data_IF_085319143052
#
_entry.id   IF_085319143052
#
_cell.length_a   1.000
_cell.length_b   1.000
_cell.length_c   1.000
_cell.angle_alpha   90.00
_cell.angle_beta   90.00
_cell.angle_gamma   90.00
#
_symmetry.space_group_name_H-M   'P 1'
#
loop_
_entity.id
_entity.type
_entity.pdbx_description
1 polymer ?
#
# COMPACT_ATOMS: atom_id res chain seq x y z
N UNK A 1 -45.65 5.54 6.74
CA UNK A 1 -44.89 4.44 5.17
C UNK A 1 -43.64 4.87 4.34
N UNK A 2 -43.57 5.84 3.55
CA UNK A 2 -42.77 6.40 2.77
C UNK A 2 -41.45 7.13 3.22
N UNK A 3 -41.93 7.97 4.56
CA UNK A 3 -40.70 8.72 5.38
C UNK A 3 -39.81 7.65 6.08
N UNK A 4 -40.75 6.72 6.74
CA UNK A 4 -40.31 5.62 7.52
C UNK A 4 -39.08 5.10 6.40
N UNK A 5 -39.78 4.40 5.19
CA UNK A 5 -38.74 3.62 4.29
C UNK A 5 -37.47 4.71 3.62
N UNK A 6 -38.13 5.71 3.72
CA UNK A 6 -36.67 6.57 3.36
C UNK A 6 -35.69 6.60 4.18
N UNK A 7 -36.12 6.97 5.50
CA UNK A 7 -35.41 6.96 6.97
C UNK A 7 -34.70 5.89 6.55
N UNK A 8 -35.31 4.41 6.68
CA UNK A 8 -34.41 3.49 6.91
C UNK A 8 -32.97 3.36 5.97
N UNK A 9 -33.23 3.59 4.55
CA UNK A 9 -32.73 3.23 3.41
C UNK A 9 -31.31 4.37 3.49
N UNK A 10 -31.99 5.99 4.01
CA UNK A 10 -30.64 6.50 4.68
C UNK A 10 -29.34 6.05 5.13
N UNK A 11 -30.51 5.22 6.34
CA UNK A 11 -29.29 4.69 7.54
C UNK A 11 -28.60 3.46 6.88
N UNK A 12 -29.30 2.53 6.13
CA UNK A 12 -28.61 1.55 5.30
C UNK A 12 -27.40 2.08 4.46
N UNK A 13 -27.88 3.12 3.77
CA UNK A 13 -26.71 3.75 2.80
C UNK A 13 -25.76 4.56 4.12
N UNK A 14 -25.61 4.94 5.13
CA UNK A 14 -24.64 5.37 6.29
C UNK A 14 -23.35 4.16 6.40
N UNK A 15 -24.22 3.23 6.92
CA UNK A 15 -23.77 2.31 7.62
C UNK A 15 -23.20 1.34 6.55
N UNK A 16 -23.32 1.18 5.83
CA UNK A 16 -22.45 0.64 4.35
C UNK A 16 -21.39 1.36 3.59
N UNK A 17 -21.47 3.04 4.13
CA UNK A 17 -20.39 3.73 3.52
C UNK A 17 -19.58 3.29 4.77
N UNK A 18 -19.79 3.57 5.97
CA UNK A 18 -19.06 3.15 7.13
C UNK A 18 -18.07 2.16 7.21
N UNK A 19 -18.90 1.18 6.80
CA UNK A 19 -18.58 -0.56 6.86
C UNK A 19 -17.36 -0.53 5.64
N UNK A 20 -17.39 0.36 4.53
CA UNK A 20 -16.37 0.20 3.25
C UNK A 20 -15.38 0.80 3.86
N UNK A 21 -15.70 2.47 4.49
CA UNK A 21 -14.35 3.10 4.30
C UNK A 21 -13.57 2.34 5.94
N UNK A 22 -14.04 1.49 6.78
CA UNK A 22 -12.94 0.96 7.77
C UNK A 22 -12.54 -0.33 7.28
N UNK A 23 -12.60 -0.84 6.50
CA UNK A 23 -12.11 -2.33 4.82
C UNK A 23 -11.02 -1.43 4.72
N UNK A 24 -11.47 0.20 3.64
CA UNK A 24 -10.33 0.58 3.10
C UNK A 24 -9.23 1.14 4.06
N UNK A 25 -9.74 1.47 5.20
CA UNK A 25 -8.42 1.83 6.49
C UNK A 25 -7.96 0.77 6.98
N UNK A 26 -8.59 -0.76 6.79
CA UNK A 26 -7.62 -2.05 7.43
C UNK A 26 -6.55 -2.61 6.46
N UNK A 27 -7.09 -2.26 4.88
CA UNK A 27 -6.06 -2.62 4.03
C UNK A 27 -5.11 -1.38 4.41
N UNK A 28 -5.08 -0.26 4.30
CA UNK A 28 -4.11 1.13 3.93
C UNK A 28 -3.11 0.81 5.44
N UNK A 29 -3.74 0.00 6.60
CA UNK A 29 -2.96 -0.52 7.37
C UNK A 29 -1.92 -2.16 7.14
N UNK A 30 -2.53 -2.74 6.27
CA UNK A 30 -2.02 -3.59 6.01
C UNK A 30 -0.45 -3.58 4.86
N UNK A 31 -1.42 -2.21 4.23
CA UNK A 31 -0.16 -2.14 2.79
C UNK A 31 1.04 -1.41 3.58
N UNK A 32 0.48 -0.52 4.50
CA UNK A 32 1.75 0.02 5.75
C UNK A 32 2.48 -0.71 6.07
N UNK A 33 1.88 -1.75 7.17
CA UNK A 33 2.63 -2.67 7.67
C UNK A 33 3.30 -3.40 6.82
N UNK A 34 3.29 -3.95 5.64
CA UNK A 34 4.10 -4.79 4.61
C UNK A 34 4.80 -4.09 4.17
N UNK A 35 5.06 -2.49 3.73
CA UNK A 35 5.98 -1.84 3.18
C UNK A 35 7.23 -1.36 4.42
N UNK A 36 6.36 -1.21 5.86
CA UNK A 36 7.59 -1.07 6.68
C UNK A 36 8.68 -2.22 6.98
N UNK A 37 7.54 -3.63 7.13
CA UNK A 37 8.52 -4.58 7.21
C UNK A 37 9.56 -5.11 5.85
N UNK A 38 8.63 -4.66 4.59
CA UNK A 38 10.22 -5.04 3.87
C UNK A 38 10.97 -3.97 3.60
N UNK A 39 10.92 -2.36 4.03
CA UNK A 39 11.79 -1.77 4.42
C UNK A 39 13.21 -2.30 5.10
N UNK A 40 12.79 -2.75 6.86
CA UNK A 40 13.15 -3.28 7.51
C UNK A 40 13.95 -4.15 7.58
N UNK A 41 13.20 -5.53 6.54
CA UNK A 41 14.29 -6.48 5.86
C UNK A 41 15.46 -6.26 4.49
N UNK A 42 14.75 -5.72 3.70
CA UNK A 42 16.01 -4.84 3.18
C UNK A 42 17.37 -4.12 3.90
N UNK A 43 16.94 -3.20 4.75
CA UNK A 43 17.75 -2.21 5.35
C UNK A 43 18.72 -3.24 6.53
N UNK A 44 18.08 -4.63 6.98
CA UNK A 44 18.77 -5.79 7.62
C UNK A 44 20.21 -6.38 6.78
N UNK A 45 19.49 -6.87 5.54
CA UNK A 45 19.87 -7.62 4.51
C UNK A 45 21.23 -6.35 4.15
N UNK A 46 20.94 -5.40 3.71
CA UNK A 46 22.18 -4.23 3.36
C UNK A 46 23.14 -4.20 4.26
N UNK A 47 23.28 -4.43 5.72
CA UNK A 47 23.72 -4.06 7.14
C UNK A 47 24.83 -5.42 7.31
N UNK A 48 23.99 -6.43 6.95
CA UNK A 48 24.72 -7.81 6.87
C UNK A 48 25.85 -8.05 5.50
N UNK A 49 25.00 -7.34 4.44
CA UNK A 49 26.34 -7.52 3.38
C UNK A 49 27.09 -6.81 3.86
N UNK A 50 27.44 -5.15 4.33
CA UNK A 50 28.05 -4.35 4.87
C UNK A 50 29.32 -5.49 5.78
N UNK A 51 28.77 -5.79 6.55
CA UNK A 51 28.93 -6.38 7.25
C UNK A 51 29.65 -8.08 7.16
N UNK A 52 29.50 -8.57 6.33
CA UNK A 52 30.21 -9.56 5.69
C UNK A 52 29.44 -11.02 6.13
N UNK A 53 28.47 -11.16 7.26
CA UNK A 53 27.42 -12.00 8.03
C UNK A 53 26.27 -12.50 7.29
N UNK A 54 26.47 -12.29 6.36
CA UNK A 54 24.75 -12.71 5.72
C UNK A 54 24.46 -13.93 5.65
N UNK A 55 23.59 -14.34 6.25
CA UNK A 55 23.10 -15.79 6.25
C UNK A 55 21.73 -15.81 5.11
N UNK A 56 22.46 -15.62 4.11
CA UNK A 56 21.04 -15.70 2.58
C UNK A 56 19.95 -16.44 2.94
N UNK A 57 19.33 -17.35 3.67
CA UNK A 57 18.57 -18.38 3.50
C UNK A 57 17.56 -17.66 4.12
N UNK A 58 16.95 -16.92 5.25
CA UNK A 58 16.16 -17.05 6.19
C UNK A 58 15.50 -15.26 5.72
N UNK A 59 16.29 -14.45 5.50
CA UNK A 59 15.63 -13.13 5.56
C UNK A 59 15.74 -12.77 3.93
N UNK A 60 15.84 -13.34 2.83
CA UNK A 60 15.47 -13.62 1.82
C UNK A 60 14.09 -14.29 1.54
N UNK A 61 13.72 -15.08 2.00
CA UNK A 61 12.36 -16.07 2.06
C UNK A 61 11.50 -15.02 2.75
N UNK A 62 11.72 -14.46 3.79
CA UNK A 62 11.03 -13.53 4.55
C UNK A 62 10.58 -12.23 3.95
N UNK A 63 11.39 -11.36 3.45
CA UNK A 63 11.17 -10.48 2.07
C UNK A 63 10.21 -11.26 0.83
N UNK A 64 10.88 -12.69 0.31
CA UNK A 64 9.57 -12.96 -0.86
C UNK A 64 8.61 -13.04 -0.55
N UNK A 65 8.44 -13.11 0.76
CA UNK A 65 6.96 -13.71 1.13
C UNK A 65 5.93 -12.56 1.28
N UNK A 66 6.94 -11.43 2.54
CA UNK A 66 6.63 -9.88 2.44
C UNK A 66 6.18 -9.58 1.24
N UNK A 67 6.91 -9.73 -0.01
CA UNK A 67 6.81 -9.01 -1.08
C UNK A 67 5.91 -9.32 -1.74
N UNK A 68 5.12 -10.57 -1.89
CA UNK A 68 4.08 -11.47 -2.33
C UNK A 68 2.68 -11.02 -1.63
N UNK A 69 3.10 -10.89 -0.64
CA UNK A 69 1.63 -10.03 0.06
C UNK A 69 1.19 -9.11 0.09
N UNK A 70 2.53 -7.83 -0.47
CA UNK A 70 2.25 -6.81 -0.99
C UNK A 70 1.82 -6.74 -2.49
N UNK A 71 1.72 -7.43 -3.21
CA UNK A 71 1.75 -7.41 -4.62
C UNK A 71 0.49 -8.25 -4.51
N UNK A 72 -0.36 -8.88 -3.55
CA UNK A 72 -1.93 -9.47 -3.46
C UNK A 72 -2.53 -7.95 -3.20
N UNK A 73 -1.99 -7.36 -2.32
CA UNK A 73 -2.88 -6.10 -1.79
C UNK A 73 -2.78 -5.07 -2.22
N UNK A 74 -1.60 -4.66 -3.38
CA UNK A 74 -1.27 -4.08 -4.47
C UNK A 74 -2.44 -4.69 -5.54
N UNK A 75 -3.11 -5.87 -5.90
CA UNK A 75 -3.89 -6.00 -6.92
C UNK A 75 -5.24 -5.65 -6.48
N UNK A 76 -5.70 -5.84 -4.98
CA UNK A 76 -6.96 -5.46 -4.08
C UNK A 76 -7.15 -3.71 -4.51
N UNK A 77 -5.95 -3.03 -4.70
CA UNK A 77 -6.32 -1.17 -4.49
C UNK A 77 -7.02 -1.36 -6.04
N UNK A 78 -6.55 -2.20 -7.02
CA UNK A 78 -7.21 -2.08 -8.22
C UNK A 78 -8.26 -2.45 -8.56
N UNK A 79 -8.66 -3.58 -7.59
CA UNK A 79 -9.90 -4.26 -8.09
C UNK A 79 -11.04 -3.58 -7.39
N UNK A 80 -10.95 -2.71 -5.97
CA UNK A 80 -11.97 -2.15 -5.39
C UNK A 80 -11.90 -0.58 -5.24
N UNK A 81 -11.68 -0.51 -6.84
CA UNK A 81 -11.32 1.23 -6.83
C UNK A 81 -12.37 2.06 -6.75
N UNK A 82 -13.98 1.45 -7.33
CA UNK A 82 -15.09 1.84 -7.09
C UNK A 82 -15.52 2.54 -5.78
N UNK A 83 -14.99 1.29 -4.26
CA UNK A 83 -15.32 1.42 -3.13
C UNK A 83 -14.62 2.24 -2.57
N UNK A 84 -12.94 2.87 -3.00
CA UNK A 84 -12.26 3.79 -2.81
C UNK A 84 -12.63 4.60 -3.09
N UNK A 85 -13.62 5.30 -4.16
CA UNK A 85 -13.79 6.40 -4.15
C UNK A 85 -15.55 7.14 -3.39
N UNK A 86 -15.89 6.35 -2.54
CA UNK A 86 -16.60 6.83 -0.99
C UNK A 86 -15.88 7.05 -0.24
N UNK A 87 -14.79 7.06 -0.26
CA UNK A 87 -13.76 7.51 1.38
C UNK A 87 -12.78 8.47 0.99
N UNK A 88 -13.32 9.78 1.56
CA UNK A 88 -11.91 11.01 1.46
C UNK A 88 -10.75 10.79 1.59
N UNK A 89 -10.63 9.72 2.49
CA UNK A 89 -9.18 8.89 2.92
C UNK A 89 -8.49 8.39 1.78
N UNK A 90 -9.36 8.00 0.26
CA UNK A 90 -9.26 7.67 -0.62
C UNK A 90 -8.09 7.87 -1.56
N UNK A 91 -8.12 9.54 -1.60
CA UNK A 91 -7.30 10.44 -1.94
C UNK A 91 -6.07 9.62 -2.60
N UNK A 92 -5.31 9.31 -1.83
CA UNK A 92 -3.61 8.71 -2.05
C UNK A 92 -4.17 7.52 -3.04
N UNK A 93 -5.33 6.71 -3.70
CA UNK A 93 -5.10 5.93 -4.60
C UNK A 93 -5.81 6.49 -5.80
N UNK A 94 -6.32 7.17 -6.15
CA UNK A 94 -6.75 7.71 -6.69
C UNK A 94 -5.81 9.21 -8.11
N UNK A 95 -5.47 10.08 -6.66
CA UNK A 95 -4.23 10.96 -7.09
C UNK A 95 -2.81 10.49 -6.84
N UNK A 96 -1.93 11.39 -7.59
CA UNK A 96 -1.00 11.35 -7.49
C UNK A 96 -0.03 12.12 -6.43
N UNK A 97 -0.30 11.85 -5.22
CA UNK A 97 0.33 12.65 -3.94
C UNK A 97 1.28 12.38 -3.27
N UNK A 98 1.51 10.64 -3.21
CA UNK A 98 2.80 10.64 -2.63
C UNK A 98 4.21 10.74 -2.95
N UNK A 99 4.73 11.74 -2.59
CA UNK A 99 6.09 11.84 -2.88
C UNK A 99 7.14 10.99 -2.68
N UNK A 100 7.93 10.66 -3.82
CA UNK A 100 8.82 9.86 -3.51
C UNK A 100 10.25 10.25 -4.70
N UNK A 101 10.89 10.11 -4.15
CA UNK A 101 12.57 10.85 -4.20
C UNK A 101 12.76 9.98 -5.26
N UNK A 102 12.79 9.49 -6.89
CA UNK A 102 13.70 9.14 -7.85
C UNK A 102 15.39 9.90 -8.29
N UNK A 103 15.86 8.92 -8.88
CA UNK A 103 17.43 9.66 -9.41
C UNK A 103 17.17 9.05 -10.59
N UNK A 104 17.33 10.30 -11.94
CA UNK A 104 17.77 10.26 -13.58
C UNK A 104 19.07 10.89 -13.28
N UNK A 105 20.30 9.88 -13.75
CA UNK A 105 21.57 10.42 -14.20
C UNK A 105 21.90 11.62 -13.01
N UNK A 106 21.99 10.57 -12.09
CA UNK A 106 22.55 11.53 -10.28
C UNK A 106 22.02 12.13 -9.84
N UNK A 107 20.96 12.86 -10.33
CA UNK A 107 20.32 13.79 -9.39
C UNK A 107 18.80 13.57 -9.25
N UNK A 108 18.63 13.56 -7.86
CA UNK A 108 17.38 13.55 -7.01
C UNK A 108 16.22 14.52 -7.33
N UNK A 109 15.37 13.99 -7.97
CA UNK A 109 14.28 14.87 -7.88
C UNK A 109 12.49 13.91 -7.52
N UNK A 110 11.89 15.12 -6.66
CA UNK A 110 10.67 14.46 -6.06
C UNK A 110 9.31 14.67 -7.66
N UNK A 111 9.02 13.15 -7.52
CA UNK A 111 7.76 12.81 -8.19
C UNK A 111 7.05 12.07 -7.40
N UNK A 112 5.53 12.78 -8.09
CA UNK A 112 4.25 12.23 -7.04
C UNK A 112 4.15 10.91 -8.01
N UNK A 113 3.46 10.29 -7.15
CA UNK A 113 2.47 8.82 -7.19
C UNK A 113 1.38 8.65 -6.70
N UNK A 114 0.66 8.01 -7.45
CA UNK A 114 -0.31 7.02 -6.57
C UNK A 114 0.02 6.29 -5.55
N UNK A 115 -0.78 5.29 -4.64
CA UNK A 115 -0.65 4.43 -3.89
C UNK A 115 -0.31 2.91 -4.86
N UNK A 116 -1.22 2.84 -5.86
CA UNK A 116 -1.00 2.72 -6.76
C UNK A 116 0.71 1.96 -7.00
N UNK A 117 0.98 2.99 -8.01
CA UNK A 117 2.15 3.03 -8.87
C UNK A 117 3.29 3.19 -7.91
N UNK A 118 3.14 4.00 -6.34
CA UNK A 118 3.88 4.39 -4.95
C UNK A 118 4.64 2.32 -4.84
N UNK A 119 3.56 1.60 -4.74
CA UNK A 119 3.54 0.44 -4.56
C UNK A 119 4.42 -0.57 -5.68
N UNK A 120 4.17 -0.16 -6.91
CA UNK A 120 4.91 -0.77 -8.20
C UNK A 120 6.14 -0.84 -8.18
N UNK A 121 6.98 0.95 -7.74
CA UNK A 121 8.13 1.66 -7.48
C UNK A 121 8.75 0.83 -6.37
N UNK A 122 7.96 0.17 -5.21
CA UNK A 122 8.78 0.12 -3.99
C UNK A 122 9.50 -1.51 -4.60
N UNK A 123 8.32 -2.50 -4.83
CA UNK A 123 8.34 -3.67 -5.01
C UNK A 123 9.33 -3.83 -6.55
N UNK A 124 9.21 -2.80 -7.71
CA UNK A 124 10.49 -3.34 -8.41
C UNK A 124 11.80 -2.74 -8.24
N UNK A 125 11.83 -1.74 -7.08
CA UNK A 125 13.41 -1.45 -6.41
C UNK A 125 13.90 -2.45 -5.18
N UNK A 126 12.71 -3.11 -4.50
CA UNK A 126 13.38 -4.08 -3.57
C UNK A 126 13.54 -5.82 -4.22
N UNK A 127 13.18 -5.84 -5.48
CA UNK A 127 13.26 -6.73 -6.41
C UNK A 127 15.01 -6.54 -7.06
N UNK A 128 15.40 -5.59 -7.14
CA UNK A 128 16.18 -5.11 -7.41
C UNK A 128 17.69 -4.95 -6.68
N UNK A 129 17.57 -5.55 -5.63
CA UNK A 129 18.79 -5.47 -4.63
C UNK A 129 18.60 -7.18 -4.54
#
# INVERSE_FOLDING_TARGET
MIGTNIGILAYIIEQVAHTNSLDIFNHLGQIMFYIGSAANLVRSISVEIEQGVFNLTRDSEYLNQTISELSVLQENVLSDKSQWSYCPSSKIVIENIIPIWEFDMGNPYLKKYNLYDAMTNFIQHVNSI
#
